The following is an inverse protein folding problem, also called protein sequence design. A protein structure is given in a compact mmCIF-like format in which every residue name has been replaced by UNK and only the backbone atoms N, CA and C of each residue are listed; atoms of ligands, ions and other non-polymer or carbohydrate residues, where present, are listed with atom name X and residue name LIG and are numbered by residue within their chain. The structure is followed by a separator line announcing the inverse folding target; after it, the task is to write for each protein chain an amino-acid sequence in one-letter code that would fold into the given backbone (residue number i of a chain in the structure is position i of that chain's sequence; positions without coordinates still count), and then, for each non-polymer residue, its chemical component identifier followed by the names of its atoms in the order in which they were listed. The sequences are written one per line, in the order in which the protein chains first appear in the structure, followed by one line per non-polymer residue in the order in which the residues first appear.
data_IF_784199053141
#
_entry.id   IF_784199053141
#
_cell.length_a   1.000
_cell.length_b   1.000
_cell.length_c   1.000
_cell.angle_alpha   90.00
_cell.angle_beta   90.00
_cell.angle_gamma   90.00
#
_symmetry.space_group_name_H-M   'P 1'
#
loop_
_entity.id
_entity.type
_entity.pdbx_description
1 polymer ?
#
# COMPACT_ATOMS: atom_id res chain seq x y z
N UNK A 1 33.42 35.96 -50.36
CA UNK A 1 33.25 34.46 -50.25
C UNK A 1 32.46 34.11 -48.35
N UNK A 2 30.86 33.97 -48.85
CA UNK A 2 30.07 33.71 -47.33
C UNK A 2 29.74 31.95 -46.82
N UNK A 3 30.88 31.52 -46.35
CA UNK A 3 30.56 30.46 -45.55
C UNK A 3 29.41 30.75 -44.37
N UNK A 4 28.44 30.02 -44.89
CA UNK A 4 26.82 29.71 -44.05
C UNK A 4 27.31 28.33 -43.73
N UNK A 5 27.37 28.46 -42.23
CA UNK A 5 27.60 27.44 -41.36
C UNK A 5 26.52 26.54 -41.32
N UNK A 6 25.73 25.65 -41.56
CA UNK A 6 24.61 25.03 -41.30
C UNK A 6 24.72 24.22 -39.98
N UNK A 7 24.54 24.61 -38.69
CA UNK A 7 24.62 24.18 -37.64
C UNK A 7 23.35 22.57 -37.05
N UNK A 8 23.24 21.86 -38.26
CA UNK A 8 22.49 20.50 -37.57
C UNK A 8 22.49 20.14 -36.23
N UNK A 9 21.31 20.85 -35.67
CA UNK A 9 20.98 20.22 -33.83
C UNK A 9 20.47 19.00 -34.43
N UNK A 10 21.43 18.10 -33.98
CA UNK A 10 20.64 16.57 -33.81
C UNK A 10 19.73 16.85 -32.46
N UNK A 11 18.55 16.63 -32.82
CA UNK A 11 17.53 16.06 -31.86
C UNK A 11 17.81 14.78 -31.32
N UNK A 12 18.33 14.55 -30.46
CA UNK A 12 18.48 13.55 -29.53
C UNK A 12 16.97 13.30 -28.86
N UNK A 13 15.76 12.94 -29.54
CA UNK A 13 14.99 12.32 -28.74
C UNK A 13 15.03 11.50 -27.91
N UNK A 14 14.96 11.96 -26.48
CA UNK A 14 15.06 10.85 -25.18
C UNK A 14 14.39 9.89 -25.73
N UNK A 15 14.93 8.56 -25.95
CA UNK A 15 13.91 7.31 -26.12
C UNK A 15 12.97 7.05 -24.86
N UNK A 16 11.80 7.40 -25.07
CA UNK A 16 10.98 7.28 -23.85
C UNK A 16 10.87 5.83 -23.68
N UNK A 17 12.33 5.24 -22.68
CA UNK A 17 11.92 3.94 -22.00
C UNK A 17 10.62 4.09 -20.86
N UNK A 18 9.70 3.43 -21.80
CA UNK A 18 8.52 3.25 -20.84
C UNK A 18 9.62 2.14 -19.30
N UNK A 19 9.11 3.13 -17.76
CA UNK A 19 9.66 2.51 -16.96
C UNK A 19 9.16 1.13 -16.64
N UNK A 20 9.66 0.13 -16.79
CA UNK A 20 9.33 -1.45 -16.08
C UNK A 20 8.58 -1.30 -14.94
N UNK A 21 7.63 -2.08 -14.71
CA UNK A 21 6.73 -2.02 -13.74
C UNK A 21 6.47 -3.17 -13.45
N UNK A 22 5.85 -3.76 -12.00
CA UNK A 22 5.85 -5.07 -11.18
C UNK A 22 4.40 -5.25 -11.82
N UNK A 23 4.26 -6.33 -12.36
CA UNK A 23 2.90 -7.23 -12.37
C UNK A 23 2.02 -7.47 -10.92
N UNK A 24 1.08 -6.88 -10.75
CA UNK A 24 0.54 -7.29 -9.36
C UNK A 24 0.00 -8.71 -9.78
N UNK A 25 0.32 -9.17 -8.42
CA UNK A 25 -0.19 -10.85 -8.47
C UNK A 25 0.02 -11.74 -9.73
N UNK A 26 1.75 -11.20 -10.40
CA UNK A 26 2.28 -12.45 -11.24
C UNK A 26 2.16 -14.01 -10.99
N UNK A 27 2.52 -13.84 -9.63
CA UNK A 27 2.70 -15.09 -8.99
C UNK A 27 1.34 -15.52 -8.43
N UNK A 28 0.73 -16.79 -8.73
CA UNK A 28 -0.52 -17.35 -8.13
C UNK A 28 -0.23 -17.75 -6.65
N UNK A 29 -0.95 -17.91 -5.50
CA UNK A 29 -0.93 -18.22 -4.22
C UNK A 29 -0.94 -19.66 -4.21
N UNK A 30 -1.21 -20.30 -3.06
CA UNK A 30 -1.19 -21.74 -2.97
C UNK A 30 -2.94 -21.47 -2.68
N UNK A 31 -3.65 -23.05 -3.09
CA UNK A 31 -5.14 -22.71 -3.27
C UNK A 31 -5.84 -22.94 -1.06
N UNK A 32 -4.65 -23.15 -1.05
CA UNK A 32 -4.90 -23.13 0.95
C UNK A 32 -4.83 -21.85 1.24
N UNK A 33 -3.78 -21.52 1.27
CA UNK A 33 -3.48 -19.87 1.55
C UNK A 33 -4.88 -18.98 0.93
N UNK A 34 -4.60 -19.29 0.31
CA UNK A 34 -5.65 -18.11 -0.51
C UNK A 34 -7.28 -18.32 -0.34
N UNK A 35 -7.64 -19.97 0.30
CA UNK A 35 -9.17 -19.91 0.94
C UNK A 35 -9.25 -19.72 2.50
N UNK A 36 -7.36 -19.95 2.90
CA UNK A 36 -6.82 -18.98 4.14
C UNK A 36 -7.61 -17.84 4.67
N UNK A 37 -7.17 -16.80 3.34
CA UNK A 37 -7.04 -15.46 3.65
C UNK A 37 -8.81 -14.74 3.17
N UNK A 38 -9.14 -15.72 2.35
CA UNK A 38 -10.79 -15.34 2.35
C UNK A 38 -11.63 -16.07 3.23
N UNK A 39 -11.32 -16.86 4.52
CA UNK A 39 -11.61 -17.26 5.42
C UNK A 39 -11.86 -16.09 6.67
N UNK A 40 -10.53 -15.60 6.57
CA UNK A 40 -10.46 -14.79 7.53
C UNK A 40 -10.89 -13.28 7.39
N UNK A 41 -11.13 -13.11 6.08
CA UNK A 41 -12.30 -11.65 5.51
C UNK A 41 -14.20 -11.87 6.34
N UNK A 42 -14.31 -13.38 5.91
CA UNK A 42 -15.68 -13.46 6.59
C UNK A 42 -16.27 -13.45 7.95
N UNK A 43 -14.71 -13.28 8.52
CA UNK A 43 -15.34 -13.34 10.18
C UNK A 43 -15.74 -12.25 10.87
N UNK A 44 -17.27 -12.34 11.00
CA UNK A 44 -17.69 -11.03 11.86
C UNK A 44 -17.11 -11.07 12.46
N UNK A 45 -17.28 -9.50 12.61
CA UNK A 45 -16.56 -8.97 13.70
C UNK A 45 -17.99 -8.89 14.77
N UNK A 46 -18.52 -9.65 15.33
CA UNK A 46 -19.32 -9.86 17.12
C UNK A 46 -19.31 -8.99 17.28
N UNK A 47 -20.81 -7.92 16.96
CA UNK A 47 -21.14 -6.54 17.41
C UNK A 47 -20.88 -7.11 19.03
N UNK A 48 -19.85 -6.84 19.61
CA UNK A 48 -19.97 -6.06 20.74
C UNK A 48 -21.44 -5.24 21.24
N UNK A 49 -22.24 -5.91 21.76
CA UNK A 49 -23.34 -5.23 22.13
C UNK A 49 -23.21 -4.07 22.83
N UNK A 50 -23.49 -2.76 21.93
CA UNK A 50 -23.56 -1.86 22.97
C UNK A 50 -24.06 -1.47 23.51
N UNK A 51 -24.30 -1.39 25.08
CA UNK A 51 -25.62 -0.90 25.98
C UNK A 51 -25.99 0.13 25.69
N UNK A 52 -27.12 0.21 25.33
CA UNK A 52 -28.04 1.55 24.54
C UNK A 52 -28.14 2.40 25.48
N UNK A 53 -27.44 3.03 27.06
CA UNK A 53 -27.55 4.07 27.36
C UNK A 53 -26.16 5.24 27.54
N UNK A 54 -26.23 5.42 26.30
CA UNK A 54 -25.41 7.08 26.19
C UNK A 54 -25.56 7.40 25.08
N UNK A 55 -26.37 8.49 24.51
CA UNK A 55 -26.50 9.04 23.35
C UNK A 55 -26.08 10.84 23.42
N UNK A 56 -24.87 10.11 23.36
CA UNK A 56 -24.03 10.80 22.40
C UNK A 56 -23.39 10.60 21.08
N UNK A 57 -23.72 11.45 20.19
CA UNK A 57 -23.11 10.74 18.65
C UNK A 57 -21.74 10.58 18.40
N UNK A 58 -20.78 9.75 19.26
CA UNK A 58 -19.63 9.60 18.79
C UNK A 58 -19.89 8.38 17.26
N UNK A 59 -19.34 9.13 16.06
CA UNK A 59 -18.76 8.56 14.98
C UNK A 59 -17.75 7.84 15.24
N UNK A 60 -18.11 6.32 15.27
CA UNK A 60 -17.01 4.71 15.51
C UNK A 60 -16.45 5.72 14.95
N UNK A 61 -15.03 6.89 14.92
CA UNK A 61 -13.75 6.91 14.13
C UNK A 61 -13.50 5.99 14.32
N UNK A 62 -12.91 5.96 12.98
CA UNK A 62 -11.18 4.48 13.36
C UNK A 62 -10.50 5.20 14.35
N UNK A 63 -9.52 4.71 14.73
CA UNK A 63 -9.02 4.67 15.94
C UNK A 63 -7.94 5.88 15.51
N UNK A 64 -7.41 6.26 14.16
CA UNK A 64 -7.04 7.51 13.60
C UNK A 64 -7.49 8.87 13.68
N UNK A 65 -9.24 8.91 14.36
CA UNK A 65 -9.46 10.33 14.74
C UNK A 65 -9.29 10.30 16.73
N UNK A 66 -8.86 9.25 17.23
CA UNK A 66 -8.35 9.45 18.52
C UNK A 66 -7.28 9.94 19.48
N UNK A 67 -5.54 9.45 18.72
CA UNK A 67 -4.57 9.78 18.58
C UNK A 67 -3.79 10.23 17.32
N UNK A 68 -2.92 11.03 17.51
CA UNK A 68 -1.51 10.94 16.30
C UNK A 68 -0.87 9.59 16.52
N UNK A 69 -0.90 8.74 15.08
CA UNK A 69 -0.35 8.11 15.71
C UNK A 69 1.65 8.09 15.43
N UNK A 70 2.03 7.32 15.82
CA UNK A 70 3.61 6.83 16.04
C UNK A 70 3.55 6.86 14.46
N UNK A 71 4.07 7.34 13.92
CA UNK A 71 4.83 6.77 12.64
C UNK A 71 5.99 6.61 12.27
N UNK A 72 6.81 5.48 11.97
CA UNK A 72 7.70 5.61 11.91
C UNK A 72 8.11 6.32 10.23
N UNK A 73 9.02 6.68 10.03
CA UNK A 73 9.39 7.27 8.53
C UNK A 73 9.37 6.60 7.21
N UNK A 74 9.70 5.31 7.08
CA UNK A 74 9.82 4.50 6.47
C UNK A 74 8.59 4.29 5.76
N UNK A 75 7.23 4.17 6.43
CA UNK A 75 6.07 4.20 6.02
C UNK A 75 5.38 4.84 5.39
N UNK A 76 5.54 6.27 5.12
CA UNK A 76 4.80 7.71 4.03
C UNK A 76 5.40 7.32 2.54
N UNK A 77 4.33 7.47 2.05
CA UNK A 77 4.46 7.53 0.72
C UNK A 77 4.00 8.63 0.09
N UNK A 78 4.34 9.41 -0.87
CA UNK A 78 4.34 10.80 -1.21
C UNK A 78 3.56 10.82 -2.55
N UNK A 79 2.41 11.40 -2.94
CA UNK A 79 1.55 11.27 -4.07
C UNK A 79 2.29 12.33 -5.70
N UNK A 80 2.66 11.16 -6.37
CA UNK A 80 3.21 11.85 -7.60
C UNK A 80 1.99 12.36 -8.82
N UNK A 81 0.96 11.94 -8.86
CA UNK A 81 0.02 12.31 -9.64
C UNK A 81 -1.74 11.51 -9.10
N UNK A 82 -2.22 11.96 -9.70
CA UNK A 82 -4.00 11.77 -9.61
C UNK A 82 -4.30 11.81 -11.18
N UNK A 83 -4.57 10.74 -11.23
CA UNK A 83 -5.11 10.63 -13.15
C UNK A 83 -7.15 10.32 -13.29
N UNK A 84 -7.40 11.40 -13.58
CA UNK A 84 -8.56 10.95 -13.96
C UNK A 84 -8.56 10.26 -15.20
N UNK A 85 -9.48 9.10 -15.06
CA UNK A 85 -9.60 8.24 -16.33
C UNK A 85 -11.53 8.80 -16.66
N UNK A 86 -11.92 7.79 -18.07
CA UNK A 86 -13.04 7.93 -18.02
C UNK A 86 -14.19 7.40 -17.39
N UNK A 87 -15.58 7.48 -17.21
CA UNK A 87 -16.46 7.24 -16.24
C UNK A 87 -16.16 7.69 -14.94
N UNK A 88 -15.60 8.67 -14.80
CA UNK A 88 -15.51 8.73 -13.44
C UNK A 88 -14.45 8.01 -12.32
N UNK A 89 -13.55 7.10 -13.23
CA UNK A 89 -12.81 6.38 -12.96
C UNK A 89 -11.66 6.78 -11.83
N UNK A 90 -10.54 6.62 -11.27
CA UNK A 90 -9.42 7.28 -10.83
C UNK A 90 -8.33 6.84 -10.65
N UNK A 91 -7.42 7.08 -10.55
CA UNK A 91 -5.72 6.44 -10.31
C UNK A 91 -4.49 7.33 -9.61
N UNK A 92 -4.55 6.73 -8.48
CA UNK A 92 -3.17 7.51 -7.96
C UNK A 92 -1.42 7.03 -8.24
N UNK A 93 -0.60 7.15 -8.57
CA UNK A 93 0.26 7.26 -8.58
C UNK A 93 1.06 7.46 -7.44
N UNK A 94 1.99 6.64 -6.67
CA UNK A 94 3.18 7.31 -5.84
C UNK A 94 4.27 7.29 -6.00
N UNK A 95 5.49 7.42 -4.84
CA UNK A 95 6.72 8.05 -5.19
C UNK A 95 7.36 6.93 -5.91
N UNK A 96 6.78 5.51 -5.03
CA UNK A 96 7.57 4.43 -5.87
C UNK A 96 6.92 3.68 -7.47
N UNK A 97 6.52 4.84 -8.50
CA UNK A 97 5.57 4.70 -9.22
C UNK A 97 4.14 3.74 -9.35
N UNK A 98 4.22 2.90 -8.04
CA UNK A 98 2.77 1.92 -7.60
C UNK A 98 1.35 2.71 -8.00
N UNK A 99 0.86 2.13 -8.80
CA UNK A 99 -0.90 2.85 -9.33
C UNK A 99 -1.69 2.28 -8.56
N UNK A 100 -2.74 2.82 -7.90
CA UNK A 100 -3.66 2.52 -7.00
C UNK A 100 -5.17 2.83 -8.03
N UNK A 101 -5.91 2.08 -7.98
CA UNK A 101 -7.48 2.28 -8.49
C UNK A 101 -8.21 2.62 -7.31
N UNK A 102 -8.49 4.02 -7.23
CA UNK A 102 -9.42 4.31 -6.51
C UNK A 102 -11.16 4.04 -6.47
N UNK A 103 -11.69 3.69 -5.26
CA UNK A 103 -13.05 4.03 -5.68
C UNK A 103 -14.03 5.38 -5.70
N UNK A 104 -14.40 5.14 -7.15
CA UNK A 104 -15.04 6.31 -7.88
C UNK A 104 -15.78 7.56 -7.27
N UNK A 105 -16.07 7.16 -5.69
CA UNK A 105 -17.18 8.06 -4.65
C UNK A 105 -15.91 9.08 -3.94
N UNK A 106 -14.97 8.19 -3.72
CA UNK A 106 -14.00 8.95 -2.96
C UNK A 106 -12.74 10.01 -3.81
N UNK A 107 -12.82 9.81 -5.31
CA UNK A 107 -11.83 10.02 -6.42
C UNK A 107 -11.25 11.69 -6.19
N UNK A 108 -12.97 12.17 -5.74
CA UNK A 108 -12.90 13.94 -6.00
C UNK A 108 -12.11 14.25 -4.34
N UNK A 109 -11.92 13.67 -3.34
CA UNK A 109 -11.47 13.80 -2.40
C UNK A 109 -9.27 13.59 -2.36
N UNK A 110 -9.55 12.66 -3.57
CA UNK A 110 -7.74 12.06 -3.84
C UNK A 110 -7.40 13.87 -4.61
N UNK A 111 -8.04 14.01 -5.98
CA UNK A 111 -8.19 15.04 -6.86
C UNK A 111 -7.07 16.24 -5.79
N UNK A 112 -8.14 16.70 -4.41
CA UNK A 112 -7.39 17.78 -3.91
C UNK A 112 -6.49 17.81 -2.80
N UNK A 113 -6.01 16.50 -3.19
CA UNK A 113 -4.63 16.29 -2.41
C UNK A 113 -3.50 16.93 -3.29
N UNK A 114 -2.06 16.96 -2.49
CA UNK A 114 -1.29 17.97 -2.79
C UNK A 114 0.19 17.11 -3.15
N UNK A 115 1.30 17.33 -4.09
CA UNK A 115 2.43 16.14 -3.92
C UNK A 115 2.86 15.94 -2.76
N UNK A 116 2.85 16.68 -2.03
CA UNK A 116 3.43 17.11 -0.75
C UNK A 116 3.14 16.56 0.48
N UNK A 117 1.64 15.99 0.38
CA UNK A 117 0.76 15.62 1.42
C UNK A 117 1.44 14.53 1.54
N UNK A 118 1.70 13.96 2.85
CA UNK A 118 2.15 12.48 3.57
C UNK A 118 0.97 11.70 3.51
N UNK A 119 1.12 10.15 3.13
CA UNK A 119 0.04 9.62 2.75
C UNK A 119 0.40 8.39 3.28
N UNK A 120 -0.52 7.70 3.83
CA UNK A 120 -0.44 5.93 4.68
C UNK A 120 -1.01 5.20 3.89
N UNK A 121 -0.68 3.91 3.71
CA UNK A 121 -1.55 2.86 3.49
C UNK A 121 -1.60 1.50 4.65
N UNK A 122 -3.24 1.92 4.22
CA UNK A 122 -3.51 0.84 5.86
C UNK A 122 -4.84 -0.46 4.62
N UNK A 123 -5.13 -1.13 6.01
CA UNK A 123 -6.01 -2.18 5.22
C UNK A 123 -7.07 -1.43 5.47
N UNK A 124 -8.38 -1.62 4.91
CA UNK A 124 -9.17 -1.76 4.38
C UNK A 124 -10.58 -2.52 5.14
N UNK A 125 -11.00 -2.14 6.28
CA UNK A 125 -11.67 -3.31 6.93
C UNK A 125 -13.40 -2.97 6.87
N UNK A 126 -13.40 -1.88 5.72
CA UNK A 126 -15.00 -1.72 5.68
C UNK A 126 -15.79 -2.59 5.15
N UNK A 127 -17.10 -3.27 5.81
CA UNK A 127 -17.84 -4.25 5.83
C UNK A 127 -18.37 -4.09 3.73
N UNK A 128 -18.34 -4.90 3.18
CA UNK A 128 -18.61 -4.85 1.24
C UNK A 128 -17.79 -3.97 0.70
N UNK A 129 -16.83 -3.55 1.01
CA UNK A 129 -15.84 -2.90 -0.16
C UNK A 129 -15.66 -4.23 -0.58
N UNK A 130 -15.02 -3.41 -2.21
CA UNK A 130 -14.24 -4.57 -3.45
C UNK A 130 -12.79 -4.20 -3.16
N UNK A 131 -12.36 -2.92 -2.72
CA UNK A 131 -10.93 -2.39 -2.26
C UNK A 131 -10.32 -2.86 -0.95
N UNK A 132 -9.08 -3.55 -1.23
CA UNK A 132 -8.34 -4.25 0.28
C UNK A 132 -7.20 -3.16 0.76
N UNK A 133 -7.54 -1.71 0.12
CA UNK A 133 -7.00 -1.44 1.31
C UNK A 133 -7.64 0.25 1.30
N UNK A 134 -7.11 1.08 1.90
CA UNK A 134 -7.04 2.45 2.38
C UNK A 134 -5.90 3.50 2.40
N UNK A 135 -5.86 4.74 1.41
CA UNK A 135 -5.13 5.77 1.55
C UNK A 135 -5.12 6.63 2.01
N UNK A 136 -4.36 7.67 3.10
CA UNK A 136 -4.65 8.63 4.39
C UNK A 136 -3.80 9.50 3.77
N UNK A 137 -4.09 10.75 3.51
CA UNK A 137 -3.80 11.63 2.83
C UNK A 137 -3.85 12.23 5.02
N UNK A 138 -2.06 12.42 5.16
CA UNK A 138 -1.89 12.52 6.66
C UNK A 138 -2.24 14.09 7.02
N UNK A 139 -1.73 15.38 6.13
CA UNK A 139 -1.84 16.26 5.72
C UNK A 139 -3.51 17.08 6.22
N UNK A 140 -4.45 16.37 6.19
CA UNK A 140 -6.04 17.05 6.07
C UNK A 140 -6.59 15.59 6.48
N UNK A 141 -6.29 14.05 6.95
CA UNK A 141 -6.98 13.48 7.79
C UNK A 141 -8.31 12.59 6.55
N UNK A 142 -7.91 13.10 5.62
CA UNK A 142 -9.05 12.84 4.13
C UNK A 142 -8.65 11.14 3.99
N UNK A 143 -9.35 10.37 2.84
CA UNK A 143 -9.46 8.65 2.90
C UNK A 143 -9.79 8.56 1.81
N UNK A 144 -9.30 7.51 0.98
CA UNK A 144 -9.92 6.84 -0.10
C UNK A 144 -9.51 5.52 -0.11
N UNK A 145 -10.56 4.73 -0.45
CA UNK A 145 -10.52 3.33 -0.35
C UNK A 145 -10.04 2.96 -1.98
N UNK A 146 -8.73 1.73 -1.73
CA UNK A 146 -8.16 1.66 -3.18
C UNK A 146 -7.87 0.14 -3.14
N UNK A 147 -7.53 -0.28 -4.75
CA UNK A 147 -7.00 -1.47 -4.94
C UNK A 147 -5.52 -1.11 -5.38
N UNK A 148 -4.67 -2.14 -5.45
CA UNK A 148 -3.52 -1.63 -6.12
C UNK A 148 -3.64 -2.58 -7.38
N UNK A 149 -3.17 -1.80 -7.98
CA UNK A 149 -3.80 -1.51 -9.96
C UNK A 149 -2.27 -2.17 -10.67
N UNK A 150 -1.08 -1.91 -10.51
CA UNK A 150 -0.03 -1.64 -10.98
C UNK A 150 1.23 -1.77 -10.13
N UNK A 151 2.44 -2.43 -10.11
CA UNK A 151 3.09 -2.64 -8.76
C UNK A 151 4.06 -1.32 -9.17
N UNK A 152 5.25 -1.03 -8.29
CA UNK A 152 6.51 -0.36 -8.35
C UNK A 152 6.62 -0.03 -9.38
N UNK A 153 7.83 0.93 -9.98
CA UNK A 153 8.81 0.32 -11.16
C UNK A 153 9.59 -0.12 -10.81
N UNK A 154 10.34 -1.32 -11.72
CA UNK A 154 11.42 -2.38 -11.24
C UNK A 154 12.46 -1.50 -11.07
N UNK A 155 13.63 -2.05 -10.12
CA UNK A 155 14.69 -1.07 -9.50
C UNK A 155 14.36 0.37 -9.68
N UNK A 156 13.31 0.83 -9.58
CA UNK A 156 12.99 2.21 -8.85
C UNK A 156 13.89 2.71 -7.40
N UNK A 157 14.24 3.77 -7.07
CA UNK A 157 14.85 4.64 -6.22
C UNK A 157 13.92 4.21 -5.39
N UNK A 158 12.51 4.03 -5.23
CA UNK A 158 11.25 4.06 -3.84
C UNK A 158 10.84 2.54 -4.04
N UNK A 159 11.30 1.93 -4.89
CA UNK A 159 11.19 0.28 -5.12
C UNK A 159 11.73 -0.58 -4.18
N UNK A 160 10.47 -1.19 -2.94
CA UNK A 160 11.44 -2.42 -2.39
C UNK A 160 11.07 -3.80 -2.34
N UNK A 161 12.55 -4.50 -2.22
CA UNK A 161 11.81 -5.68 -3.01
C UNK A 161 12.94 -6.68 -1.42
N UNK A 162 12.08 -8.10 -1.81
CA UNK A 162 12.88 -9.13 -0.37
C UNK A 162 14.46 -9.22 -0.68
N UNK A 163 15.01 -9.17 -0.13
CA UNK A 163 16.93 -9.31 -0.59
C UNK A 163 17.47 -10.53 0.30
N UNK A 164 16.80 -10.81 1.72
CA UNK A 164 17.03 -11.95 2.58
C UNK A 164 15.76 -12.59 3.41
N UNK A 165 15.76 -13.65 3.61
CA UNK A 165 14.25 -14.40 3.66
C UNK A 165 14.69 -15.57 5.09
N UNK A 166 13.96 -15.19 5.89
CA UNK A 166 14.18 -16.55 7.23
C UNK A 166 12.24 -16.72 7.66
N UNK A 167 12.12 -17.78 6.86
CA UNK A 167 10.62 -18.30 7.36
C UNK A 167 10.76 -19.21 8.55
N UNK A 168 11.57 -19.37 9.02
CA UNK A 168 11.98 -20.26 10.55
C UNK A 168 11.39 -19.19 11.41
N UNK A 169 12.24 -17.95 11.36
CA UNK A 169 12.23 -17.21 12.40
C UNK A 169 11.44 -15.88 11.73
N UNK A 170 10.48 -15.79 10.48
CA UNK A 170 9.70 -15.18 10.36
C UNK A 170 10.28 -13.52 9.81
N UNK A 171 11.03 -13.56 9.44
CA UNK A 171 12.18 -12.14 9.40
C UNK A 171 12.55 -12.00 7.81
N UNK A 172 12.24 -10.76 7.38
CA UNK A 172 13.24 -10.36 6.45
C UNK A 172 13.63 -9.30 5.99
N UNK A 173 14.58 -9.20 5.17
CA UNK A 173 15.83 -7.91 4.75
C UNK A 173 15.32 -7.28 3.42
N UNK A 174 15.17 -6.01 3.37
CA UNK A 174 14.75 -5.34 2.32
C UNK A 174 15.65 -4.63 1.57
N UNK A 175 15.57 -4.43 0.54
CA UNK A 175 16.49 -3.62 -0.56
C UNK A 175 17.24 -2.34 0.19
N UNK A 176 16.62 -1.74 1.01
CA UNK A 176 17.09 0.01 1.22
C UNK A 176 17.41 -0.96 3.12
N UNK A 177 17.83 -2.25 3.45
CA UNK A 177 18.61 -2.37 4.51
C UNK A 177 17.78 -2.55 5.78
N UNK A 178 16.36 -2.52 6.13
CA UNK A 178 15.02 -2.45 6.65
C UNK A 178 15.16 -4.23 7.21
N UNK A 179 15.03 -4.36 8.42
CA UNK A 179 14.67 -5.37 8.73
C UNK A 179 13.27 -5.64 9.21
N UNK A 180 12.68 -6.55 9.22
CA UNK A 180 11.46 -6.51 10.12
C UNK A 180 11.23 -8.27 10.45
N UNK A 181 10.13 -7.99 11.28
CA UNK A 181 9.83 -9.49 12.06
C UNK A 181 8.35 -9.41 11.38
N UNK A 182 7.76 -10.38 10.78
CA UNK A 182 6.42 -10.43 10.55
C UNK A 182 5.56 -11.24 11.71
N UNK A 183 4.40 -11.34 11.96
CA UNK A 183 3.52 -11.51 12.85
C UNK A 183 3.21 -12.99 12.42
N UNK A 184 2.79 -13.79 13.66
CA UNK A 184 3.39 -15.44 13.70
C UNK A 184 1.87 -15.46 12.94
N UNK A 185 1.10 -14.78 13.12
CA UNK A 185 -0.64 -14.80 12.56
C UNK A 185 -0.68 -14.84 11.33
N UNK A 186 0.08 -14.10 10.71
CA UNK A 186 0.37 -14.38 9.14
C UNK A 186 1.78 -14.83 8.70
N UNK A 187 2.20 -15.84 9.19
CA UNK A 187 2.81 -17.17 9.16
C UNK A 187 2.84 -17.83 7.80
N UNK A 188 2.14 -18.35 7.59
CA UNK A 188 1.05 -18.82 6.80
C UNK A 188 1.03 -18.54 5.17
N UNK A 189 0.58 -17.09 5.53
CA UNK A 189 0.65 -16.07 4.57
C UNK A 189 2.24 -15.73 3.48
N UNK A 190 2.85 -15.63 4.84
CA UNK A 190 4.04 -15.44 4.72
C UNK A 190 5.80 -16.44 3.96
N UNK A 191 4.79 -17.74 4.49
CA UNK A 191 6.14 -18.88 3.32
C UNK A 191 5.65 -18.84 2.37
N UNK A 192 5.04 -18.35 1.58
CA UNK A 192 4.68 -18.44 0.05
C UNK A 192 5.51 -16.83 -0.74
N UNK A 193 6.39 -15.86 -0.05
CA UNK A 193 6.75 -15.15 -0.04
C UNK A 193 8.05 -15.78 -0.48
N UNK A 194 8.96 -14.76 -1.22
CA UNK A 194 10.44 -15.11 -2.35
C UNK A 194 10.71 -14.23 -2.38
N UNK A 195 12.78 -14.61 -2.11
CA UNK A 195 13.10 -13.15 -2.88
C UNK A 195 12.96 -12.97 -3.81
N UNK A 196 13.58 -11.53 -3.86
CA UNK A 196 12.68 -10.84 -4.87
C UNK A 196 11.42 -10.42 -4.98
N UNK A 197 10.56 -10.90 -4.22
CA UNK A 197 9.28 -10.03 -4.49
C UNK A 197 9.30 -8.81 -3.56
N UNK A 198 8.73 -7.94 -4.32
CA UNK A 198 8.56 -6.23 -4.36
C UNK A 198 7.38 -6.48 -2.99
N UNK A 199 7.66 -5.71 -2.36
CA UNK A 199 7.14 -4.80 -1.17
C UNK A 199 6.57 -3.85 -0.72
N UNK A 200 5.72 -3.32 -1.04
CA UNK A 200 5.14 -1.40 -0.28
C UNK A 200 4.51 -1.60 0.72
N UNK A 201 5.05 -0.83 2.00
CA UNK A 201 5.19 -0.41 3.26
C UNK A 201 3.85 0.06 3.56
N UNK A 202 3.27 -0.36 4.93
CA UNK A 202 1.64 0.49 5.07
C UNK A 202 1.90 0.44 7.03
N UNK A 203 0.82 1.13 6.93
CA UNK A 203 0.58 1.07 8.57
C UNK A 203 -0.63 -0.28 8.79
N UNK A 204 -0.18 -0.98 9.72
CA UNK A 204 -1.39 -1.65 10.38
C UNK A 204 -2.59 -0.94 11.11
N UNK A 205 -3.16 -1.15 10.48
CA UNK A 205 -4.54 -0.09 11.84
C UNK A 205 -5.65 -1.26 12.58
N UNK A 206 -5.24 -2.68 12.57
CA UNK A 206 -6.00 -3.44 13.17
C UNK A 206 -4.97 -3.59 14.47
N UNK A 207 -5.92 -3.00 15.15
CA UNK A 207 -5.58 -2.73 17.10
C UNK A 207 -5.91 -3.92 17.73
N UNK A 208 -5.68 -5.52 17.38
CA UNK A 208 -6.21 -6.38 17.76
C UNK A 208 -5.46 -6.78 19.38
N UNK A 209 -6.10 -6.91 20.58
CA UNK A 209 -5.17 -6.65 22.43
C UNK A 209 -4.41 -7.99 21.59
N UNK A 210 -4.23 -9.13 20.81
CA UNK A 210 -3.74 -10.32 20.58
C UNK A 210 -2.08 -9.78 19.75
N UNK A 211 -2.38 -8.76 18.89
CA UNK A 211 -1.33 -8.81 18.09
C UNK A 211 -0.56 -7.23 18.69
N UNK A 212 0.33 -6.91 20.03
CA UNK A 212 0.37 -5.72 20.40
C UNK A 212 1.75 -4.90 19.85
N UNK A 213 2.08 -5.86 18.82
CA UNK A 213 3.72 -5.77 18.44
C UNK A 213 3.86 -5.46 17.00
N UNK A 214 3.25 -5.67 15.78
CA UNK A 214 3.16 -5.72 14.88
C UNK A 214 2.01 -4.32 14.17
N UNK A 215 2.74 -3.18 14.17
CA UNK A 215 2.72 -1.60 13.89
C UNK A 215 2.16 -1.04 12.43
N UNK A 216 3.32 -2.32 10.99
CA UNK A 216 3.30 -2.16 9.93
C UNK A 216 2.76 -3.01 9.14
N UNK A 217 2.46 -2.82 8.12
CA UNK A 217 1.72 -3.47 7.50
C UNK A 217 2.63 -3.82 5.65
N UNK A 218 3.06 -4.85 5.65
CA UNK A 218 3.65 -5.15 4.28
C UNK A 218 3.05 -5.55 3.03
N UNK A 219 2.97 -5.18 1.96
CA UNK A 219 2.28 -5.47 0.79
C UNK A 219 2.94 -6.20 -0.16
N UNK A 220 3.35 -7.38 -0.66
CA UNK A 220 3.30 -8.13 -1.60
C UNK A 220 2.85 -8.12 -2.73
N UNK A 221 3.47 -7.48 -4.22
CA UNK A 221 3.02 -7.14 -4.81
C UNK A 221 2.89 -8.25 -6.24
N UNK A 222 3.57 -9.13 -5.78
CA UNK A 222 3.69 -10.49 -6.47
C UNK A 222 2.64 -10.74 -6.48
N UNK A 223 1.95 -11.53 -5.03
CA UNK A 223 1.62 -12.50 -4.37
C UNK A 223 -0.15 -11.49 -4.11
N UNK A 224 -0.41 -10.06 -4.77
CA UNK A 224 -1.32 -9.19 -3.89
C UNK A 224 -1.76 -10.11 -2.74
N UNK A 225 -1.12 -10.11 -1.90
CA UNK A 225 -1.13 -10.04 -0.05
C UNK A 225 -0.54 -9.41 0.51
N UNK A 226 -0.66 -9.58 2.06
CA UNK A 226 -0.42 -8.44 2.54
C UNK A 226 -0.41 -9.26 4.41
N UNK A 227 1.15 -9.15 4.92
CA UNK A 227 1.39 -9.55 6.15
C UNK A 227 1.49 -8.23 7.39
N UNK A 228 1.45 -8.59 8.16
CA UNK A 228 1.50 -7.29 9.43
C UNK A 228 3.11 -7.97 9.93
N UNK A 229 3.75 -6.76 10.56
CA UNK A 229 5.26 -6.49 10.69
C UNK A 229 5.80 -5.79 11.95
N UNK A 230 6.83 -5.49 12.09
CA UNK A 230 7.36 -4.65 12.81
C UNK A 230 8.72 -4.59 12.98
N UNK A 231 8.98 -3.64 12.57
CA UNK A 231 10.68 -3.10 12.42
C UNK A 231 11.71 -3.34 13.41
N UNK A 232 12.74 -3.93 13.26
CA UNK A 232 14.00 -4.05 14.60
C UNK A 232 15.68 -3.54 14.39
#
# INVERSE_FOLDING_TARGET
MLLTFVASFLLITPALFSEERVPVGSRPMSEEVSAEIESRKKVPVEEEVADPQDNETMSLGFVFDRYPPIYYSDSHHWLTAVTILDQGNYTLELEDGSIWKINSYDGIKAVNWRSNDPLTITQNNRWFSWHNYRIINKANGTSVEATLFLGPIEHGEFSRFIIEIDHANGQILLSDNTRWEISYIDASIFREWRLHDYVILGTNSDVSLWDSGSDALLINVNLNNTVRAKQF
#
